data_IF_369475034798
#
_entry.id   IF_369475034798
#
_cell.length_a   1.000
_cell.length_b   1.000
_cell.length_c   1.000
_cell.angle_alpha   90.00
_cell.angle_beta   90.00
_cell.angle_gamma   90.00
#
_symmetry.space_group_name_H-M   'P 1'
#
loop_
_entity.id
_entity.type
_entity.pdbx_description
1 polymer ?
#
# COMPACT_ATOMS: atom_id res chain seq x y z
N UNK A 1 3.34 -29.96 -13.36
CA UNK A 1 3.07 -28.14 -13.73
C UNK A 1 1.67 -27.61 -13.74
N UNK A 2 1.04 -28.36 -14.65
CA UNK A 2 -0.33 -28.17 -14.78
C UNK A 2 -1.93 -27.91 -13.72
N UNK A 3 -1.23 -29.12 -12.94
CA UNK A 3 -2.06 -29.37 -11.42
C UNK A 3 -1.88 -27.81 -10.45
N UNK A 4 -0.90 -28.12 -10.21
CA UNK A 4 -0.32 -26.93 -9.69
C UNK A 4 -1.10 -25.24 -10.15
N UNK A 5 -0.40 -24.92 -11.39
CA UNK A 5 -1.27 -24.00 -11.74
C UNK A 5 -2.70 -23.74 -11.62
N UNK A 6 -3.74 -24.78 -12.11
CA UNK A 6 -4.91 -24.95 -11.75
C UNK A 6 -5.43 -24.67 -10.42
N UNK A 7 -4.40 -25.46 -9.12
CA UNK A 7 -4.37 -25.50 -8.07
C UNK A 7 -4.57 -23.58 -7.10
N UNK A 8 -3.13 -23.51 -7.58
CA UNK A 8 -2.81 -22.06 -7.38
C UNK A 8 -3.72 -20.91 -7.79
N UNK A 9 -4.50 -21.21 -8.99
CA UNK A 9 -5.41 -20.57 -9.89
C UNK A 9 -6.67 -20.04 -8.61
N UNK A 10 -6.92 -21.01 -7.83
CA UNK A 10 -8.28 -21.83 -6.78
C UNK A 10 -7.99 -21.18 -5.32
N UNK A 11 -6.74 -21.00 -4.87
CA UNK A 11 -6.56 -21.03 -3.83
C UNK A 11 -6.34 -19.24 -3.27
N UNK A 12 -7.01 -19.31 -1.86
CA UNK A 12 -6.94 -18.00 -1.37
C UNK A 12 -6.33 -17.40 -0.34
N UNK A 13 -5.69 -17.26 0.09
CA UNK A 13 -4.77 -16.83 1.41
C UNK A 13 -5.24 -15.73 2.12
N UNK A 14 -6.23 -15.31 2.87
CA UNK A 14 -6.86 -14.51 3.59
C UNK A 14 -6.26 -13.95 5.02
N UNK A 15 -5.67 -12.13 5.05
CA UNK A 15 -4.68 -12.25 6.11
C UNK A 15 -5.76 -11.14 6.56
N UNK A 16 -6.18 -11.62 7.96
CA UNK A 16 -7.11 -10.72 9.11
C UNK A 16 -6.04 -9.69 9.54
N UNK A 17 -5.94 -8.54 9.51
CA UNK A 17 -5.41 -7.67 10.32
C UNK A 17 -6.43 -7.46 12.08
N UNK A 18 -5.57 -7.78 12.86
CA UNK A 18 -6.30 -7.34 13.95
C UNK A 18 -5.43 -5.89 14.89
N UNK A 19 -6.17 -5.15 15.81
CA UNK A 19 -5.36 -4.47 16.67
C UNK A 19 -4.41 -5.04 17.46
N UNK A 20 -3.12 -4.10 17.25
CA UNK A 20 -2.03 -4.94 18.40
C UNK A 20 -2.26 -4.39 19.57
N UNK A 21 -2.89 -5.16 20.65
CA UNK A 21 -3.34 -5.06 22.09
C UNK A 21 -2.60 -3.81 22.63
N UNK A 22 -1.11 -3.71 22.50
CA UNK A 22 -0.44 -3.11 23.29
C UNK A 22 0.57 -2.12 22.46
N UNK A 23 0.32 -1.46 20.89
CA UNK A 23 1.20 -0.68 20.23
C UNK A 23 0.83 0.49 20.72
N UNK A 24 1.81 1.10 21.95
CA UNK A 24 2.14 2.16 22.57
C UNK A 24 3.24 3.08 21.44
N UNK A 25 3.46 2.51 20.58
CA UNK A 25 4.39 2.81 19.38
C UNK A 25 3.89 3.99 19.19
N UNK A 26 4.17 5.17 18.50
CA UNK A 26 3.79 6.18 17.32
C UNK A 26 3.98 5.68 16.49
N UNK A 27 3.20 6.33 15.02
CA UNK A 27 3.40 5.98 14.25
C UNK A 27 4.73 6.76 13.50
N UNK A 28 4.97 8.22 14.04
CA UNK A 28 6.15 8.92 14.01
C UNK A 28 7.35 8.44 14.32
N UNK A 29 7.25 7.25 15.42
CA UNK A 29 8.57 6.63 15.41
C UNK A 29 8.85 5.04 14.93
N UNK A 30 7.84 4.76 13.98
CA UNK A 30 8.31 3.43 13.07
C UNK A 30 8.60 4.54 11.99
N UNK A 31 7.86 5.55 11.40
CA UNK A 31 8.31 6.37 10.35
C UNK A 31 10.18 6.15 10.68
N UNK A 32 10.97 6.92 11.77
CA UNK A 32 12.11 7.21 12.05
C UNK A 32 12.60 5.63 12.26
N UNK A 33 12.23 4.78 12.33
CA UNK A 33 12.92 3.50 12.41
C UNK A 33 13.22 2.75 11.07
N UNK A 34 12.68 3.24 10.40
CA UNK A 34 12.47 2.85 8.64
C UNK A 34 13.36 4.20 8.25
N UNK A 35 13.42 5.22 8.28
CA UNK A 35 14.30 6.13 8.04
C UNK A 35 15.97 5.58 8.43
N UNK A 36 16.23 5.34 9.68
CA UNK A 36 17.41 4.67 10.67
C UNK A 36 17.56 3.58 9.54
N UNK A 37 17.02 2.43 9.32
CA UNK A 37 17.24 0.95 8.50
C UNK A 37 17.57 1.26 7.53
N UNK A 38 17.04 2.44 6.41
CA UNK A 38 17.29 2.91 4.97
C UNK A 38 19.04 3.39 5.17
N UNK A 39 18.75 4.44 6.27
CA UNK A 39 20.59 5.02 6.27
C UNK A 39 21.46 3.89 6.32
N UNK A 40 21.11 2.64 7.56
CA UNK A 40 21.95 1.82 7.46
C UNK A 40 22.62 0.88 6.50
N UNK A 41 21.40 0.78 5.82
CA UNK A 41 21.79 -0.24 4.64
C UNK A 41 22.04 0.51 3.16
N UNK A 42 22.07 2.05 3.32
CA UNK A 42 22.84 2.64 2.39
C UNK A 42 24.41 2.86 3.35
N UNK A 43 24.55 3.16 3.72
CA UNK A 43 26.07 3.58 4.14
C UNK A 43 26.81 1.66 4.40
N UNK A 44 26.18 0.83 4.18
CA UNK A 44 27.19 -0.20 3.83
C UNK A 44 26.92 -1.25 2.05
N UNK A 45 26.16 0.73 1.62
CA UNK A 45 26.48 -0.08 0.05
C UNK A 45 28.05 0.33 -0.91
N UNK A 46 28.32 -1.05 -1.32
CA UNK A 46 30.09 -1.02 -2.07
C UNK A 46 30.52 -0.07 -2.73
N UNK A 47 29.98 1.00 -2.89
CA UNK A 47 30.62 2.29 -3.85
C UNK A 47 29.98 3.70 -3.18
N UNK A 48 30.05 3.96 -1.94
CA UNK A 48 29.30 5.22 -1.37
C UNK A 48 30.79 5.95 -1.33
N UNK A 49 30.54 6.96 -1.92
CA UNK A 49 31.68 8.36 -1.79
C UNK A 49 31.78 8.84 -0.63
N UNK A 50 33.19 9.32 0.14
CA UNK A 50 32.72 9.99 1.26
C UNK A 50 32.18 11.08 1.78
N UNK A 51 31.89 12.06 0.79
CA UNK A 51 31.10 12.72 1.03
C UNK A 51 29.72 12.41 1.59
N UNK A 52 29.10 11.71 0.84
CA UNK A 52 27.99 10.56 0.53
C UNK A 52 27.54 10.01 2.14
N UNK A 53 28.68 9.59 2.38
CA UNK A 53 29.31 8.79 3.89
C UNK A 53 28.68 9.71 5.09
N UNK A 54 29.55 10.77 5.08
CA UNK A 54 29.28 11.73 5.62
C UNK A 54 28.24 12.42 6.35
N UNK A 55 27.39 12.49 5.18
CA UNK A 55 25.76 12.94 5.17
C UNK A 55 24.83 11.86 5.49
N UNK A 56 24.88 10.79 4.89
CA UNK A 56 24.52 9.70 5.60
C UNK A 56 24.52 9.38 7.18
N UNK A 57 25.89 9.22 7.63
CA UNK A 57 26.26 9.37 8.99
C UNK A 57 25.38 10.79 9.96
N UNK A 58 25.27 11.99 9.54
CA UNK A 58 24.61 13.28 10.14
C UNK A 58 23.46 13.01 9.63
N UNK A 59 22.69 12.50 8.93
CA UNK A 59 20.94 12.09 8.49
C UNK A 59 20.45 10.63 9.78
N UNK A 60 21.56 9.78 10.16
CA UNK A 60 21.35 8.61 11.43
C UNK A 60 21.56 9.64 12.34
N UNK A 61 22.35 10.04 12.99
CA UNK A 61 22.46 10.53 14.24
C UNK A 61 21.57 11.72 14.47
N UNK A 62 21.16 12.35 12.95
CA UNK A 62 19.63 13.20 13.43
C UNK A 62 18.41 12.23 13.81
N UNK A 63 17.82 11.35 12.68
CA UNK A 63 17.58 10.12 13.24
C UNK A 63 17.61 9.50 14.14
N UNK A 64 18.10 9.30 14.94
CA UNK A 64 18.92 8.39 16.56
C UNK A 64 18.37 9.73 17.66
N UNK A 65 18.77 10.73 17.51
CA UNK A 65 18.87 11.68 18.20
C UNK A 65 17.29 11.71 18.06
N UNK A 66 16.17 12.34 17.24
CA UNK A 66 14.96 12.69 17.10
C UNK A 66 13.94 11.64 17.76
N UNK A 67 14.19 10.18 17.16
CA UNK A 67 14.12 8.97 18.24
C UNK A 67 14.13 8.80 19.22
N UNK A 68 15.24 9.21 19.89
CA UNK A 68 15.49 9.29 21.31
C UNK A 68 14.70 10.41 22.36
N UNK A 69 14.46 11.55 21.52
CA UNK A 69 13.80 12.52 22.38
C UNK A 69 12.44 12.64 22.12
N UNK A 70 11.79 11.73 21.69
CA UNK A 70 10.37 10.79 21.07
C UNK A 70 9.84 10.27 22.28
N UNK A 71 8.66 10.53 23.05
CA UNK A 71 8.21 9.34 23.87
C UNK A 71 7.62 8.14 23.36
N UNK A 72 8.31 7.30 23.47
CA UNK A 72 8.25 6.03 22.38
C UNK A 72 6.39 5.82 23.00
N UNK A 73 6.24 6.24 23.91
CA UNK A 73 4.99 5.16 25.04
C UNK A 73 3.98 6.70 24.77
N UNK A 74 2.69 6.38 23.91
CA UNK A 74 1.48 6.88 23.80
C UNK A 74 0.40 7.20 25.22
N UNK A 75 0.56 8.46 25.82
CA UNK A 75 0.30 9.08 27.08
C UNK A 75 -1.52 8.59 27.03
N UNK A 76 -2.16 8.48 25.73
CA UNK A 76 -3.62 8.18 25.76
C UNK A 76 -4.12 6.79 24.45
N UNK A 77 -4.76 5.99 25.44
CA UNK A 77 -5.36 5.07 24.74
C UNK A 77 -5.94 5.24 23.07
N UNK A 78 -5.20 4.73 22.21
CA UNK A 78 -6.04 5.15 20.78
C UNK A 78 -6.96 5.06 20.59
N UNK A 79 -8.55 5.93 19.92
CA UNK A 79 -8.95 5.55 19.70
C UNK A 79 -9.22 4.38 18.60
N UNK A 80 -10.72 3.19 18.21
CA UNK A 80 -10.56 2.27 17.35
C UNK A 80 -10.60 2.91 15.54
N UNK A 81 -10.85 4.24 15.37
CA UNK A 81 -10.49 4.84 14.29
C UNK A 81 -8.71 5.10 14.28
N UNK A 82 -8.00 5.62 15.34
CA UNK A 82 -6.71 5.34 15.00
C UNK A 82 -6.03 4.24 14.67
N UNK A 83 -6.28 3.04 15.33
CA UNK A 83 -5.96 1.81 15.34
C UNK A 83 -6.13 1.07 14.06
N UNK A 84 -7.38 1.86 12.95
CA UNK A 84 -7.72 1.58 11.76
C UNK A 84 -6.68 2.11 10.83
N UNK A 85 -6.52 3.55 11.06
CA UNK A 85 -5.40 4.18 10.20
C UNK A 85 -4.43 4.05 10.22
N UNK A 86 -4.04 2.92 11.86
CA UNK A 86 -2.20 2.97 12.08
C UNK A 86 -2.16 1.28 10.94
N UNK A 87 -3.76 0.54 11.11
CA UNK A 87 -3.07 -0.79 10.22
C UNK A 87 -3.04 -0.42 8.92
N UNK A 88 -4.04 0.51 8.20
CA UNK A 88 -4.08 0.77 6.95
C UNK A 88 -2.32 1.87 6.51
N UNK A 89 -1.86 1.73 7.74
CA UNK A 89 -0.17 2.31 7.12
C UNK A 89 0.70 1.11 6.46
N UNK A 90 0.38 0.30 7.18
CA UNK A 90 1.13 -1.08 6.20
C UNK A 90 0.68 -1.26 5.17
N UNK A 91 -1.00 -1.15 4.83
CA UNK A 91 -1.15 -1.78 3.41
C UNK A 91 -0.80 -0.74 2.42
N UNK A 92 -0.84 1.02 2.76
CA UNK A 92 0.04 1.58 2.06
C UNK A 92 1.53 1.67 1.35
N UNK A 93 2.16 1.37 3.04
CA UNK A 93 3.76 1.75 3.12
C UNK A 93 4.39 0.16 2.61
N UNK A 94 3.72 -0.72 2.45
CA UNK A 94 4.56 -2.26 2.15
C UNK A 94 3.88 -2.79 0.81
N UNK A 95 2.36 -3.52 1.93
CA UNK A 95 1.64 -3.98 1.58
C UNK A 95 1.24 -4.18 -0.06
N UNK A 96 0.88 -2.61 -0.83
CA UNK A 96 0.19 -2.30 -2.00
C UNK A 96 1.45 -2.39 -3.41
N UNK A 97 2.89 -2.39 -3.03
CA UNK A 97 3.67 -2.07 -3.47
C UNK A 97 4.34 -3.55 -3.28
N UNK A 98 4.04 -4.02 -2.42
CA UNK A 98 4.50 -6.19 -2.59
C UNK A 98 3.75 -7.44 -2.81
N UNK A 99 2.36 -7.02 -3.08
CA UNK A 99 1.38 -7.95 -3.47
C UNK A 99 1.68 -8.10 -4.93
N UNK A 100 1.78 -7.09 -5.57
CA UNK A 100 2.33 -7.36 -7.16
C UNK A 100 3.43 -7.51 -7.17
N UNK A 101 4.37 -7.67 -6.64
CA UNK A 101 6.03 -7.53 -6.46
C UNK A 101 5.99 -9.34 -6.25
N UNK A 102 5.43 -9.67 -5.49
CA UNK A 102 4.75 -11.25 -4.92
C UNK A 102 4.47 -11.93 -6.43
N UNK A 103 3.51 -11.32 -6.35
CA UNK A 103 2.43 -12.10 -7.83
C UNK A 103 3.25 -12.14 -9.02
N UNK A 104 4.11 -11.61 -9.26
CA UNK A 104 5.38 -11.27 -10.38
C UNK A 104 6.24 -12.33 -10.36
N UNK A 105 6.92 -12.66 -8.60
CA UNK A 105 8.01 -13.71 -8.73
C UNK A 105 7.42 -14.87 -8.53
N UNK A 106 6.09 -15.18 -8.36
CA UNK A 106 4.60 -16.23 -8.64
C UNK A 106 4.72 -16.77 -10.52
N UNK A 107 4.79 -15.73 -11.30
CA UNK A 107 4.74 -15.65 -12.78
C UNK A 107 6.20 -16.41 -13.06
N UNK A 108 7.44 -15.60 -12.56
CA UNK A 108 8.63 -16.24 -12.65
C UNK A 108 8.78 -17.39 -12.21
N UNK A 109 8.35 -17.93 -11.06
CA UNK A 109 8.49 -19.52 -10.57
C UNK A 109 8.14 -20.38 -11.45
N UNK A 110 6.39 -20.14 -12.01
CA UNK A 110 5.68 -20.74 -12.93
C UNK A 110 6.21 -20.66 -14.20
N UNK A 111 7.18 -20.24 -14.47
CA UNK A 111 7.89 -20.20 -16.37
C UNK A 111 8.73 -21.15 -15.65
N UNK A 112 9.80 -21.10 -14.73
CA UNK A 112 10.73 -21.87 -14.52
C UNK A 112 10.56 -23.31 -14.52
N UNK A 113 9.06 -24.03 -13.61
CA UNK A 113 8.77 -25.17 -14.44
C UNK A 113 7.48 -25.96 -15.52
N UNK A 114 7.95 -24.53 -16.70
CA UNK A 114 7.57 -25.17 -17.86
C UNK A 114 6.18 -24.36 -18.19
N UNK A 115 5.66 -23.45 -17.19
CA UNK A 115 4.16 -22.93 -17.44
C UNK A 115 4.35 -21.56 -17.71
N UNK A 116 4.35 -21.73 -19.35
CA UNK A 116 4.17 -20.32 -19.98
C UNK A 116 3.05 -18.69 -19.74
N UNK A 117 2.09 -19.44 -18.57
CA UNK A 117 1.19 -18.33 -18.24
C UNK A 117 1.19 -17.57 -17.26
N UNK A 118 0.54 -16.51 -16.60
CA UNK A 118 0.92 -15.47 -15.75
C UNK A 118 0.00 -16.70 -14.63
N UNK A 119 -0.04 -15.83 -13.58
CA UNK A 119 -1.43 -16.06 -12.64
C UNK A 119 -2.51 -15.12 -13.49
N UNK A 120 -3.78 -15.44 -13.71
CA UNK A 120 -4.81 -14.38 -13.61
C UNK A 120 -5.04 -13.49 -13.16
N UNK A 121 -4.79 -12.02 -13.72
CA UNK A 121 -4.79 -10.72 -12.49
C UNK A 121 -6.20 -11.13 -11.69
N UNK A 122 -7.15 -11.31 -12.19
CA UNK A 122 -8.24 -11.58 -11.31
C UNK A 122 -8.75 -12.60 -10.30
N UNK A 123 -7.64 -13.47 -10.00
CA UNK A 123 -7.38 -14.64 -9.29
C UNK A 123 -7.04 -13.92 -7.55
N UNK A 124 -7.71 -14.56 -6.80
CA UNK A 124 -7.79 -13.57 -5.81
C UNK A 124 -6.79 -14.56 -5.04
N UNK A 125 -5.31 -14.82 -4.87
CA UNK A 125 -4.52 -15.39 -4.54
C UNK A 125 -4.33 -15.12 -2.78
N UNK A 126 -4.28 -14.04 -2.60
CA UNK A 126 -3.92 -13.05 -1.43
C UNK A 126 -5.08 -11.86 -1.28
N UNK A 127 -5.99 -11.42 -0.02
CA UNK A 127 -7.33 -10.99 0.37
C UNK A 127 -6.29 -10.19 1.91
N UNK A 128 -6.86 -8.94 2.14
CA UNK A 128 -7.12 -8.66 3.76
C UNK A 128 -8.37 -8.16 3.96
N UNK A 129 -8.08 -8.65 5.32
CA UNK A 129 -8.95 -8.08 6.36
C UNK A 129 -8.56 -7.83 7.46
N UNK A 130 -9.55 -6.72 7.91
CA UNK A 130 -9.34 -6.16 9.14
C UNK A 130 -10.49 -6.16 10.35
N UNK A 131 -10.34 -6.86 11.60
CA UNK A 131 -10.63 -6.51 12.29
C UNK A 131 -11.57 -5.04 13.16
N UNK A 132 -10.41 -3.98 13.31
CA UNK A 132 -9.81 -3.03 13.64
C UNK A 132 -11.35 -2.20 12.91
N UNK A 133 -11.83 -1.82 14.49
CA UNK A 133 -13.29 -1.09 14.17
C UNK A 133 -14.76 -1.95 13.54
N UNK A 134 -14.59 -2.98 13.96
CA UNK A 134 -15.64 -4.23 13.70
C UNK A 134 -15.49 -5.16 14.90
N UNK A 135 -14.99 -5.55 15.29
CA UNK A 135 -14.41 -6.36 16.73
C UNK A 135 -15.20 -5.35 17.64
N UNK A 136 -16.22 -6.01 18.30
CA UNK A 136 -16.60 -5.59 18.91
C UNK A 136 -16.96 -6.27 20.55
N UNK A 137 -16.14 -7.55 20.12
CA UNK A 137 -16.78 -8.06 21.81
C UNK A 137 -15.84 -8.04 23.36
N UNK A 138 -16.22 -7.83 24.09
CA UNK A 138 -15.87 -7.18 25.18
C UNK A 138 -15.53 -5.31 24.91
N UNK A 139 -15.76 -4.98 24.15
CA UNK A 139 -14.79 -3.36 23.58
C UNK A 139 -16.01 -2.76 23.51
N UNK A 140 -16.96 -1.77 24.44
CA UNK A 140 -17.61 -0.83 24.40
C UNK A 140 -17.42 0.24 23.52
N UNK A 141 -16.06 0.46 22.92
CA UNK A 141 -15.33 1.81 22.90
C UNK A 141 -15.78 1.41 21.22
N UNK A 142 -16.37 0.09 20.70
CA UNK A 142 -16.63 -0.42 19.04
C UNK A 142 -18.59 0.15 18.64
N UNK A 143 -18.59 1.51 18.63
CA UNK A 143 -20.11 1.69 18.11
C UNK A 143 -20.51 1.59 16.79
N UNK A 144 -21.50 1.26 16.61
CA UNK A 144 -22.26 1.08 14.96
C UNK A 144 -21.46 2.70 14.24
N UNK A 145 -21.58 3.72 15.00
CA UNK A 145 -20.69 5.16 14.29
C UNK A 145 -19.13 4.69 14.28
N UNK A 146 -18.94 3.97 14.73
CA UNK A 146 -17.12 3.74 15.01
C UNK A 146 -17.36 2.82 13.75
N UNK A 147 -17.78 1.45 13.95
CA UNK A 147 -18.17 0.90 12.35
C UNK A 147 -17.97 1.51 11.08
N UNK A 148 -18.90 2.19 10.56
CA UNK A 148 -19.56 3.26 9.88
C UNK A 148 -18.41 4.05 8.82
N UNK A 149 -17.45 4.91 10.50
CA UNK A 149 -16.57 5.82 9.96
C UNK A 149 -15.07 5.14 9.70
N UNK A 150 -14.65 3.80 10.37
CA UNK A 150 -13.76 3.05 9.47
C UNK A 150 -14.01 2.65 8.38
N UNK A 151 -15.15 2.29 7.93
CA UNK A 151 -15.40 1.89 6.62
C UNK A 151 -15.52 2.67 5.21
N UNK A 152 -16.12 4.03 5.59
CA UNK A 152 -15.58 5.36 4.86
C UNK A 152 -14.10 5.54 4.79
N UNK A 153 -13.27 5.50 6.15
CA UNK A 153 -11.94 5.68 6.30
C UNK A 153 -11.01 4.65 5.40
N UNK A 154 -11.55 3.49 4.76
CA UNK A 154 -11.16 1.91 4.25
C UNK A 154 -11.21 3.10 2.43
N UNK A 155 -12.38 3.10 2.33
CA UNK A 155 -12.92 3.70 1.31
C UNK A 155 -12.09 5.19 0.35
N UNK A 156 -11.99 5.48 1.43
CA UNK A 156 -10.89 6.94 0.95
C UNK A 156 -10.00 6.86 1.07
N UNK A 157 -9.29 5.94 1.55
CA UNK A 157 -7.64 5.58 1.56
C UNK A 157 -7.64 4.60 0.06
N UNK A 158 -8.60 3.84 -0.37
CA UNK A 158 -8.30 2.40 -1.29
C UNK A 158 -8.21 3.89 -2.48
N UNK A 159 -9.27 4.97 -2.49
CA UNK A 159 -9.15 5.62 -3.61
C UNK A 159 -8.36 6.78 -3.60
N UNK A 160 -7.87 7.15 -2.77
CA UNK A 160 -6.02 7.68 -2.86
C UNK A 160 -5.18 7.06 -3.24
N UNK A 161 -5.04 5.63 -3.07
CA UNK A 161 -3.71 4.84 -3.38
C UNK A 161 -4.33 4.24 -5.01
N UNK A 162 -5.73 4.41 -5.30
CA UNK A 162 -5.69 3.91 -7.39
C UNK A 162 -5.70 5.67 -7.60
N UNK A 163 -6.09 7.18 -6.82
CA UNK A 163 -5.61 7.93 -7.68
C UNK A 163 -4.03 8.13 -8.02
N UNK A 164 -3.29 7.85 -7.08
CA UNK A 164 -1.86 7.85 -7.44
C UNK A 164 -1.55 7.07 -8.57
N UNK A 165 -1.70 5.71 -8.42
CA UNK A 165 -0.84 5.01 -9.37
C UNK A 165 -2.03 5.64 -10.46
N UNK A 166 -3.32 5.86 -10.61
CA UNK A 166 -3.52 6.49 -12.04
C UNK A 166 -2.88 7.53 -12.90
N UNK A 167 -2.43 8.39 -12.04
CA UNK A 167 -1.48 9.52 -12.18
C UNK A 167 -0.24 9.02 -12.91
N UNK A 168 0.93 8.02 -12.13
CA UNK A 168 1.33 7.48 -12.65
C UNK A 168 1.88 7.24 -14.18
N UNK A 169 0.24 5.88 -14.30
CA UNK A 169 -0.02 5.33 -15.00
C UNK A 169 -0.12 6.23 -16.71
N UNK A 170 -0.44 7.29 -16.41
CA UNK A 170 -1.21 8.40 -17.28
C UNK A 170 0.53 8.83 -18.03
N UNK A 171 1.33 9.02 -16.83
CA UNK A 171 2.61 8.95 -17.85
C UNK A 171 3.06 8.37 -18.40
N UNK A 172 3.45 7.54 -17.62
CA UNK A 172 4.24 6.27 -18.73
C UNK A 172 2.92 5.49 -19.68
N UNK A 173 1.69 5.81 -19.87
CA UNK A 173 0.74 5.19 -20.97
C UNK A 173 0.91 6.37 -22.29
N UNK A 174 1.98 6.91 -22.66
CA UNK A 174 2.18 7.77 -23.80
C UNK A 174 1.91 6.83 -25.24
N UNK A 175 1.80 5.84 -25.44
CA UNK A 175 1.16 4.94 -26.63
C UNK A 175 0.43 5.41 -27.36
N UNK A 176 -0.19 5.82 -29.30
CA UNK A 176 -0.75 6.29 -29.32
C UNK A 176 -1.99 5.07 -30.23
N UNK A 177 -1.22 4.07 -30.31
CA UNK A 177 -1.62 3.53 -30.91
C UNK A 177 -2.93 2.03 -29.94
N UNK A 178 -4.20 1.86 -30.30
CA UNK A 178 -5.12 1.38 -29.49
C UNK A 178 -5.86 0.67 -30.33
N UNK A 179 -6.61 -0.38 -29.96
CA UNK A 179 -7.46 -1.26 -30.39
C UNK A 179 -8.53 -0.24 -30.41
N UNK A 180 -9.89 -0.69 -31.48
CA UNK A 180 -10.99 0.36 -32.14
C UNK A 180 -11.96 0.00 -30.75
N UNK A 181 -11.88 -0.45 -29.64
CA UNK A 181 -12.67 -0.39 -28.62
C UNK A 181 -12.19 0.82 -28.01
N UNK A 182 -11.18 0.85 -27.82
CA UNK A 182 -10.70 2.02 -27.32
C UNK A 182 -10.33 2.77 -27.70
N UNK A 183 -10.84 3.17 -28.74
CA UNK A 183 -10.32 4.18 -29.53
C UNK A 183 -11.86 4.74 -29.88
N UNK A 184 -12.95 4.39 -29.81
CA UNK A 184 -14.33 4.83 -29.87
C UNK A 184 -14.79 5.15 -28.49
N UNK A 185 -13.93 4.44 -27.25
CA UNK A 185 -14.48 5.23 -25.99
C UNK A 185 -13.79 6.89 -25.85
N UNK A 186 -12.47 7.14 -26.42
CA UNK A 186 -12.05 7.67 -26.01
C UNK A 186 -12.58 9.05 -26.63
N UNK A 187 -12.91 8.57 -28.21
CA UNK A 187 -13.32 10.21 -28.74
C UNK A 187 -14.95 10.34 -28.15
N UNK A 188 -15.30 9.46 -27.51
CA UNK A 188 -17.05 9.86 -26.94
C UNK A 188 -16.31 10.58 -25.43
N UNK A 189 -15.33 10.09 -25.07
CA UNK A 189 -14.79 11.30 -23.25
C UNK A 189 -14.40 12.64 -24.26
N UNK A 190 -13.87 12.78 -25.14
CA UNK A 190 -13.01 14.16 -25.99
C UNK A 190 -14.81 14.96 -26.03
N UNK A 191 -15.35 13.84 -26.92
CA UNK A 191 -16.60 14.80 -27.31
C UNK A 191 -17.40 14.97 -26.11
N UNK A 192 -17.26 14.50 -24.97
CA UNK A 192 -17.99 15.24 -23.80
C UNK A 192 -17.24 16.15 -23.32
N UNK A 193 -16.48 16.15 -22.70
CA UNK A 193 -15.30 17.45 -22.46
C UNK A 193 -15.53 18.54 -23.02
N UNK A 194 -15.40 19.03 -24.69
CA UNK A 194 -15.74 19.60 -25.85
C UNK A 194 -17.07 20.40 -25.30
N UNK A 195 -17.48 19.63 -24.53
CA UNK A 195 -19.44 19.85 -24.47
C UNK A 195 -19.53 20.84 -23.42
N UNK A 196 -18.86 20.37 -22.22
CA UNK A 196 -19.32 21.11 -20.92
C UNK A 196 -18.33 22.09 -20.74
N UNK A 197 -16.92 22.23 -21.47
CA UNK A 197 -16.35 23.58 -21.54
C UNK A 197 -16.90 25.00 -22.29
N UNK A 198 -18.25 24.83 -22.70
CA UNK A 198 -18.96 25.97 -23.63
C UNK A 198 -19.55 26.77 -22.21
N UNK A 199 -19.86 26.78 -21.01
CA UNK A 199 -20.39 27.39 -20.13
C UNK A 199 -20.08 28.00 -19.01
N UNK A 200 -18.54 28.59 -19.34
CA UNK A 200 -17.81 29.44 -18.43
C UNK A 200 -17.44 30.05 -19.45
N UNK A 201 -18.24 31.32 -19.88
CA UNK A 201 -18.15 32.70 -20.15
C UNK A 201 -18.84 33.63 -19.42
#
# INVERSE_FOLDING_TARGET
PKEVFETLKNQTVELVFTAHPTQSVRRSLLQKHARIRNSLNQLYAKDISPNDKQELDEALQREMQAAFHTDDIRRFQPTPQDEMRAGMSYIRDTIWKGVPKFLRRVDTALKNIGINERVPYNAPLIQFSSWMGGDRDGNPRVTAKVTKDVCLLARMMAANLYFSEIEDLMFELSMWRCNDELRAQAEKLHNRSKRDGKHYI
#
